data_IF_740265149063
#
_entry.id   IF_740265149063
#
_cell.length_a   1.000
_cell.length_b   1.000
_cell.length_c   1.000
_cell.angle_alpha   90.00
_cell.angle_beta   90.00
_cell.angle_gamma   90.00
#
_symmetry.space_group_name_H-M   'P 1'
#
loop_
_entity.id
_entity.type
_entity.pdbx_description
1 polymer ?
#
# COMPACT_ATOMS: atom_id res chain seq x y z
N UNK A 1 -25.80 -40.10 7.96
CA UNK A 1 -27.15 -39.23 8.72
C UNK A 1 -26.05 -38.54 9.91
N UNK A 2 -25.99 -37.17 9.30
CA UNK A 2 -25.37 -36.25 10.01
C UNK A 2 -26.14 -35.23 10.65
N UNK A 3 -26.81 -34.92 11.66
CA UNK A 3 -27.54 -34.17 12.57
C UNK A 3 -27.93 -32.57 12.19
N UNK A 4 -29.33 -32.82 10.76
CA UNK A 4 -29.81 -31.41 10.22
C UNK A 4 -30.96 -30.64 11.60
N UNK A 5 -29.72 -30.32 12.89
CA UNK A 5 -30.21 -29.78 14.15
C UNK A 5 -30.28 -27.99 13.73
N UNK A 6 -31.54 -27.51 14.02
CA UNK A 6 -31.73 -26.41 14.25
C UNK A 6 -30.65 -25.38 15.64
N UNK A 7 -30.22 -24.72 14.73
CA UNK A 7 -29.12 -24.10 15.92
C UNK A 7 -29.68 -22.85 16.03
N UNK A 8 -29.58 -22.85 17.52
CA UNK A 8 -29.64 -21.51 18.40
C UNK A 8 -28.46 -20.50 19.21
N UNK A 9 -28.01 -19.40 18.62
CA UNK A 9 -26.69 -18.80 19.20
C UNK A 9 -27.43 -17.63 20.35
N UNK A 10 -26.72 -18.40 21.17
CA UNK A 10 -27.22 -17.15 22.77
C UNK A 10 -26.05 -16.36 23.18
N UNK A 11 -26.13 -14.87 23.13
CA UNK A 11 -25.18 -14.04 23.16
C UNK A 11 -25.84 -12.94 24.61
N UNK A 12 -24.98 -12.26 25.15
CA UNK A 12 -25.70 -11.17 25.90
C UNK A 12 -24.46 -10.89 26.63
N UNK A 13 -24.48 -9.48 27.23
CA UNK A 13 -23.60 -8.85 28.09
C UNK A 13 -23.01 -9.49 29.32
N UNK A 14 -21.86 -9.12 29.57
CA UNK A 14 -21.10 -9.95 30.79
C UNK A 14 -22.34 -10.51 31.91
N UNK A 15 -22.49 -11.12 32.94
CA UNK A 15 -23.26 -11.30 33.89
C UNK A 15 -24.78 -11.46 33.81
N UNK A 16 -25.05 -11.21 32.33
CA UNK A 16 -26.58 -11.30 32.14
C UNK A 16 -27.24 -12.95 32.22
N UNK A 17 -26.93 -13.56 32.25
CA UNK A 17 -27.69 -14.81 32.68
C UNK A 17 -27.51 -15.72 31.41
N UNK A 18 -26.54 -15.48 30.71
CA UNK A 18 -26.28 -16.71 29.22
C UNK A 18 -25.84 -17.56 29.48
N UNK A 19 -25.79 -18.13 30.84
CA UNK A 19 -25.04 -19.45 30.45
C UNK A 19 -26.19 -20.39 31.55
N UNK A 20 -27.08 -19.64 31.98
CA UNK A 20 -27.99 -20.64 32.99
C UNK A 20 -29.30 -20.50 31.88
N UNK A 21 -29.53 -19.70 30.79
CA UNK A 21 -30.38 -20.12 29.69
C UNK A 21 -30.06 -20.75 29.01
N UNK A 22 -28.57 -21.19 28.28
CA UNK A 22 -27.84 -21.69 27.31
C UNK A 22 -28.17 -23.30 27.94
N UNK A 23 -28.00 -23.74 29.48
CA UNK A 23 -27.91 -24.67 30.36
C UNK A 23 -29.76 -25.02 30.20
N UNK A 24 -30.24 -24.08 30.20
CA UNK A 24 -32.05 -24.44 30.59
C UNK A 24 -31.99 -24.74 29.20
N UNK A 25 -31.99 -24.51 28.26
CA UNK A 25 -32.09 -24.67 26.88
C UNK A 25 -31.92 -26.34 26.33
N UNK A 26 -30.86 -25.97 26.42
CA UNK A 26 -30.24 -27.44 26.26
C UNK A 26 -31.00 -29.07 26.76
N UNK A 27 -31.24 -28.84 28.21
CA UNK A 27 -31.63 -29.70 29.05
C UNK A 27 -33.45 -29.68 28.81
N UNK A 28 -34.11 -28.83 28.20
CA UNK A 28 -35.53 -28.87 28.06
C UNK A 28 -35.50 -28.67 26.30
N UNK A 29 -34.66 -28.79 25.71
CA UNK A 29 -34.44 -28.71 24.05
C UNK A 29 -33.71 -29.86 23.73
N UNK A 30 -33.45 -30.94 23.38
CA UNK A 30 -32.12 -31.58 23.13
C UNK A 30 -32.26 -31.90 21.72
N UNK A 31 -32.88 -31.41 21.46
CA UNK A 31 -33.41 -31.42 19.65
C UNK A 31 -32.56 -30.38 19.03
N UNK A 32 -32.57 -28.56 19.68
CA UNK A 32 -32.09 -27.85 19.30
C UNK A 32 -30.21 -28.05 19.73
N UNK A 33 -29.73 -27.28 18.66
CA UNK A 33 -27.97 -27.11 19.10
C UNK A 33 -28.03 -25.84 19.09
N UNK A 34 -27.76 -25.94 21.05
CA UNK A 34 -27.39 -24.59 21.34
C UNK A 34 -26.46 -24.12 21.94
N UNK A 35 -25.81 -23.24 21.16
CA UNK A 35 -24.52 -22.42 21.49
C UNK A 35 -24.40 -21.24 21.96
N UNK A 36 -23.50 -21.24 23.28
CA UNK A 36 -23.27 -19.31 23.86
C UNK A 36 -22.37 -18.86 22.48
N UNK A 37 -21.42 -17.89 22.90
CA UNK A 37 -20.75 -17.26 22.28
C UNK A 37 -19.18 -17.81 22.32
N UNK A 38 -18.53 -18.98 23.34
CA UNK A 38 -18.03 -19.69 23.15
C UNK A 38 -17.61 -20.62 22.07
N UNK A 39 -16.02 -20.69 21.56
CA UNK A 39 -15.92 -20.66 19.79
C UNK A 39 -16.39 -21.92 18.90
N UNK A 40 -17.93 -22.73 19.80
CA UNK A 40 -18.51 -23.59 18.46
C UNK A 40 -19.37 -22.42 17.51
N UNK A 41 -19.67 -21.73 18.20
CA UNK A 41 -20.49 -20.47 17.00
C UNK A 41 -20.11 -20.13 15.88
N UNK A 42 -18.38 -20.58 15.48
CA UNK A 42 -18.12 -20.35 14.04
C UNK A 42 -18.45 -21.17 13.20
N UNK A 43 -18.62 -22.23 13.26
CA UNK A 43 -18.79 -23.22 12.65
C UNK A 43 -20.26 -23.61 11.53
N UNK A 44 -21.21 -23.25 12.14
CA UNK A 44 -22.43 -23.10 11.68
C UNK A 44 -23.02 -21.75 11.84
N UNK A 45 -23.87 -21.06 10.78
CA UNK A 45 -24.61 -19.87 11.05
C UNK A 45 -26.28 -19.90 12.29
N UNK A 46 -26.29 -19.62 12.77
CA UNK A 46 -27.43 -19.40 13.20
C UNK A 46 -28.79 -19.44 12.92
N UNK A 47 -29.54 -20.31 13.08
CA UNK A 47 -31.20 -20.05 12.57
C UNK A 47 -32.11 -18.97 13.58
N UNK A 48 -31.35 -18.91 14.86
CA UNK A 48 -31.97 -17.90 15.70
C UNK A 48 -31.23 -17.32 16.64
N UNK A 49 -30.91 -16.36 17.26
CA UNK A 49 -30.41 -15.37 17.81
C UNK A 49 -30.95 -14.96 19.37
N UNK A 50 -30.79 -15.08 20.46
CA UNK A 50 -31.08 -15.19 21.66
C UNK A 50 -30.45 -14.03 22.11
N UNK A 51 -30.85 -13.04 22.68
CA UNK A 51 -30.24 -11.46 23.27
C UNK A 51 -30.60 -12.27 24.30
N UNK A 52 -29.46 -11.93 25.56
CA UNK A 52 -29.74 -12.26 26.86
C UNK A 52 -29.39 -11.12 27.61
N UNK A 53 -29.87 -9.90 28.44
CA UNK A 53 -30.16 -9.06 29.37
C UNK A 53 -30.49 -8.98 30.45
N UNK A 54 -30.28 -8.51 32.20
CA UNK A 54 -30.30 -8.84 33.46
C UNK A 54 -31.54 -8.19 33.82
N UNK A 55 -32.91 -8.46 34.04
CA UNK A 55 -33.73 -7.81 34.20
C UNK A 55 -33.36 -6.41 35.90
N UNK A 56 -32.27 -6.41 36.14
CA UNK A 56 -31.66 -5.67 37.14
C UNK A 56 -31.83 -4.36 36.68
N UNK A 57 -31.11 -4.10 35.11
CA UNK A 57 -31.25 -2.71 34.93
C UNK A 57 -31.62 -2.55 33.21
N UNK A 58 -32.14 -1.62 32.52
CA UNK A 58 -32.21 -1.39 31.26
C UNK A 58 -30.76 -1.86 30.63
N UNK A 59 -30.47 -1.93 29.23
CA UNK A 59 -29.79 -2.59 28.48
C UNK A 59 -28.68 -1.14 28.22
N UNK A 60 -27.77 -1.18 28.10
CA UNK A 60 -26.70 0.18 27.75
C UNK A 60 -26.49 0.23 26.49
N UNK A 61 -26.28 1.39 25.59
CA UNK A 61 -25.72 1.22 24.58
C UNK A 61 -24.55 0.51 24.38
N UNK A 62 -23.59 0.40 25.05
CA UNK A 62 -22.38 -0.38 25.15
C UNK A 62 -22.98 -1.88 25.13
N UNK A 63 -23.52 -2.30 26.26
CA UNK A 63 -23.88 -3.43 26.20
C UNK A 63 -24.19 -4.06 24.87
N UNK A 64 -25.29 -3.57 24.11
CA UNK A 64 -25.45 -3.40 22.80
C UNK A 64 -25.44 -4.31 21.54
N UNK A 65 -23.86 -2.47 21.42
CA UNK A 65 -22.44 -2.86 20.59
C UNK A 65 -22.07 -4.25 20.38
N UNK A 66 -21.92 -5.00 22.02
CA UNK A 66 -21.34 -6.05 21.98
C UNK A 66 -21.67 -7.29 21.16
N UNK A 67 -23.41 -6.82 20.95
CA UNK A 67 -23.92 -8.34 20.67
C UNK A 67 -24.87 -8.05 19.53
N UNK A 68 -24.77 -7.10 18.98
CA UNK A 68 -25.21 -6.20 17.51
C UNK A 68 -24.44 -7.20 16.45
N UNK A 69 -23.39 -7.10 16.11
CA UNK A 69 -23.01 -8.06 15.29
C UNK A 69 -23.07 -9.51 15.67
N UNK A 70 -23.94 -10.53 16.21
CA UNK A 70 -24.31 -11.84 16.42
C UNK A 70 -25.73 -11.86 16.08
N UNK A 71 -26.37 -10.30 16.30
CA UNK A 71 -27.71 -10.51 16.49
C UNK A 71 -28.23 -10.52 14.85
N UNK A 72 -27.07 -9.67 13.84
CA UNK A 72 -27.24 -9.34 12.73
C UNK A 72 -26.97 -11.00 11.90
N UNK A 73 -26.59 -11.73 12.11
CA UNK A 73 -26.59 -13.16 11.60
C UNK A 73 -27.73 -14.08 11.64
N UNK A 74 -29.02 -13.70 11.90
CA UNK A 74 -30.14 -14.50 12.16
C UNK A 74 -31.26 -13.33 11.51
N UNK A 75 -32.48 -13.93 11.22
CA UNK A 75 -33.31 -13.26 11.09
C UNK A 75 -34.31 -13.07 12.44
N UNK A 76 -34.36 -14.24 12.68
CA UNK A 76 -35.24 -14.59 13.74
C UNK A 76 -34.28 -14.60 15.29
N UNK A 77 -34.18 -12.94 15.38
CA UNK A 77 -33.67 -12.50 17.23
C UNK A 77 -34.91 -12.18 18.12
N UNK A 78 -34.73 -12.32 19.36
CA UNK A 78 -35.53 -12.55 20.70
C UNK A 78 -34.75 -12.20 21.76
N UNK A 79 -35.12 -11.30 22.44
CA UNK A 79 -34.49 -10.96 23.28
C UNK A 79 -34.92 -11.25 24.78
N UNK A 80 -34.40 -11.58 25.58
CA UNK A 80 -34.21 -12.50 26.91
C UNK A 80 -33.66 -11.48 27.75
N UNK A 81 -35.25 -11.37 28.99
CA UNK A 81 -35.06 -10.61 30.19
C UNK A 81 -34.32 -11.79 31.04
N UNK A 82 -33.67 -11.88 31.36
CA UNK A 82 -33.07 -12.80 32.85
C UNK A 82 -32.94 -12.77 34.08
N UNK A 83 -33.16 -13.18 35.11
CA UNK A 83 -33.38 -13.13 36.55
C UNK A 83 -34.63 -12.48 37.11
N UNK A 84 -35.52 -12.86 36.16
CA UNK A 84 -36.86 -12.28 36.68
C UNK A 84 -37.32 -12.87 37.57
N UNK A 85 -37.16 -13.72 38.77
CA UNK A 85 -37.17 -14.42 40.02
C UNK A 85 -36.76 -13.41 40.71
N UNK A 86 -35.73 -12.72 40.74
CA UNK A 86 -35.39 -11.70 41.59
C UNK A 86 -35.63 -10.50 41.47
N UNK A 87 -36.26 -10.20 40.33
CA UNK A 87 -36.71 -8.55 39.46
C UNK A 87 -38.46 -8.55 39.61
N UNK A 88 -38.89 -8.17 40.21
CA UNK A 88 -40.48 -7.72 39.97
C UNK A 88 -41.30 -7.32 38.89
N UNK A 89 -40.18 -6.12 38.52
CA UNK A 89 -40.29 -5.14 37.90
C UNK A 89 -39.71 -5.24 36.65
N UNK A 90 -39.60 -6.61 35.94
CA UNK A 90 -38.86 -6.84 35.50
C UNK A 90 -39.43 -6.69 33.56
N UNK A 91 -40.89 -6.34 33.92
CA UNK A 91 -41.66 -6.06 32.60
C UNK A 91 -41.28 -4.81 32.33
N UNK A 92 -41.44 -3.87 33.58
CA UNK A 92 -40.81 -2.66 33.01
C UNK A 92 -39.22 -1.96 32.48
N UNK A 93 -38.30 -3.09 32.97
CA UNK A 93 -37.29 -3.61 32.43
C UNK A 93 -37.43 -3.74 30.79
N UNK A 94 -37.76 -4.73 30.41
CA UNK A 94 -38.10 -5.41 28.95
C UNK A 94 -39.35 -4.21 28.36
N UNK A 95 -40.18 -3.30 28.79
CA UNK A 95 -40.67 -2.20 27.71
C UNK A 95 -39.67 -1.39 27.62
N UNK A 96 -38.52 -1.17 28.55
CA UNK A 96 -37.63 0.87 28.29
C UNK A 96 -36.49 -0.59 27.14
N UNK A 97 -35.87 -1.59 27.35
CA UNK A 97 -35.01 -2.22 26.73
C UNK A 97 -35.49 -2.29 25.11
N UNK A 98 -37.11 -2.61 24.82
CA UNK A 98 -37.61 -2.81 23.48
C UNK A 98 -37.87 -1.27 23.34
N UNK A 99 -37.67 -0.11 23.71
CA UNK A 99 -37.38 1.29 22.85
C UNK A 99 -36.14 1.70 23.02
N UNK A 100 -35.00 1.52 23.46
CA UNK A 100 -34.15 1.61 23.79
C UNK A 100 -33.30 0.93 22.23
N UNK A 101 -33.19 -0.46 22.48
CA UNK A 101 -32.51 -1.34 21.39
C UNK A 101 -33.18 -0.84 20.02
N UNK A 102 -34.64 -0.60 19.88
CA UNK A 102 -35.52 -0.50 18.52
C UNK A 102 -34.83 1.57 18.18
N UNK A 103 -34.27 2.32 19.10
CA UNK A 103 -33.95 3.56 18.76
C UNK A 103 -32.28 3.06 18.07
N UNK A 104 -31.43 2.16 18.64
CA UNK A 104 -30.29 2.00 18.03
C UNK A 104 -30.44 0.95 17.05
N UNK A 105 -31.09 -0.16 16.59
CA UNK A 105 -31.07 -0.81 15.97
C UNK A 105 -32.06 -0.98 15.22
N UNK A 106 -32.88 -0.47 14.23
CA UNK A 106 -34.35 -0.98 13.19
C UNK A 106 -34.59 -2.16 13.22
N UNK A 107 -33.85 -3.07 13.43
CA UNK A 107 -33.88 -4.31 12.63
C UNK A 107 -34.39 -5.41 14.42
N UNK A 108 -34.05 -4.57 15.48
CA UNK A 108 -34.53 -4.81 16.39
C UNK A 108 -36.23 -4.24 17.05
N UNK A 109 -36.37 -3.77 16.37
CA UNK A 109 -37.74 -3.21 16.50
C UNK A 109 -39.18 -3.89 16.42
N UNK A 110 -39.15 -5.22 15.54
CA UNK A 110 -39.88 -6.68 15.63
C UNK A 110 -39.01 -7.46 16.50
N UNK A 111 -38.26 -7.25 17.30
CA UNK A 111 -37.46 -8.39 18.36
C UNK A 111 -38.49 -8.57 19.51
N UNK A 112 -39.28 -9.37 19.72
CA UNK A 112 -40.13 -10.20 20.63
C UNK A 112 -39.37 -10.07 22.00
N UNK A 113 -39.72 -9.71 23.37
CA UNK A 113 -38.91 -9.95 24.56
C UNK A 113 -39.72 -10.58 25.56
N UNK A 114 -38.89 -11.62 25.93
CA UNK A 114 -39.25 -12.79 27.11
C UNK A 114 -38.53 -12.36 28.33
N UNK A 115 -39.87 -12.73 29.59
CA UNK A 115 -38.97 -12.79 30.74
C UNK A 115 -38.49 -14.59 31.19
N UNK A 116 -37.49 -14.79 31.57
CA UNK A 116 -36.67 -16.16 31.77
C UNK A 116 -35.99 -16.05 33.41
N UNK A 117 -35.88 -17.06 34.12
CA UNK A 117 -35.67 -17.35 35.25
C UNK A 117 -34.73 -18.83 35.25
N UNK A 118 -33.73 -18.87 34.12
CA UNK A 118 -32.92 -20.26 33.62
C UNK A 118 -32.30 -20.92 34.89
N UNK A 119 -32.20 -20.33 35.95
CA UNK A 119 -31.42 -21.06 37.00
C UNK A 119 -31.93 -19.57 37.86
N UNK A 120 -33.04 -20.33 39.30
CA UNK A 120 -33.45 -19.07 39.92
C UNK A 120 -33.00 -19.54 41.23
N UNK A 121 -32.49 -19.01 42.23
CA UNK A 121 -31.37 -19.19 43.34
C UNK A 121 -32.87 -19.52 44.44
N UNK A 122 -34.38 -19.25 44.02
CA UNK A 122 -35.30 -20.30 44.48
C UNK A 122 -36.59 -20.16 43.46
N UNK A 123 -36.70 -21.96 43.58
CA UNK A 123 -37.68 -22.66 43.13
C UNK A 123 -37.62 -22.82 41.11
N UNK A 124 -38.53 -23.43 40.84
CA UNK A 124 -38.25 -24.30 39.41
C UNK A 124 -37.99 -23.65 38.45
N UNK A 125 -36.97 -23.87 37.28
CA UNK A 125 -36.18 -22.93 36.37
C UNK A 125 -38.08 -22.78 35.27
N UNK A 126 -37.92 -21.36 34.97
CA UNK A 126 -39.04 -20.88 34.13
C UNK A 126 -38.44 -20.29 32.72
N UNK A 127 -38.29 -21.27 31.85
CA UNK A 127 -38.18 -21.17 30.38
C UNK A 127 -39.41 -21.37 29.49
N UNK A 128 -40.29 -21.64 29.83
CA UNK A 128 -42.21 -21.70 29.52
C UNK A 128 -42.12 -20.97 28.16
N UNK A 129 -42.10 -19.64 28.04
CA UNK A 129 -42.51 -18.41 27.28
C UNK A 129 -41.43 -18.18 26.50
N UNK A 130 -40.26 -18.76 26.76
CA UNK A 130 -39.28 -18.73 25.68
C UNK A 130 -39.49 -19.65 24.77
N UNK A 131 -38.93 -21.06 25.23
CA UNK A 131 -40.01 -22.16 24.69
C UNK A 131 -41.17 -22.07 23.61
N UNK A 132 -42.18 -21.50 24.02
CA UNK A 132 -43.10 -21.18 23.35
C UNK A 132 -43.22 -20.28 22.13
N UNK A 133 -42.60 -19.24 22.25
CA UNK A 133 -42.00 -18.11 21.53
C UNK A 133 -41.23 -19.18 20.28
N UNK A 134 -39.97 -19.71 20.93
CA UNK A 134 -38.99 -20.40 20.06
C UNK A 134 -40.50 -21.16 19.22
N UNK A 135 -41.05 -22.46 19.60
CA UNK A 135 -41.80 -22.86 18.55
C UNK A 135 -42.63 -22.39 17.80
N UNK A 136 -43.30 -21.35 18.34
CA UNK A 136 -43.80 -20.20 16.98
C UNK A 136 -42.94 -20.15 16.32
N UNK A 137 -41.93 -19.07 16.48
CA UNK A 137 -40.91 -18.99 15.17
C UNK A 137 -40.43 -19.27 14.54
N UNK A 138 -39.77 -20.74 14.93
CA UNK A 138 -38.73 -21.74 14.47
C UNK A 138 -40.00 -22.58 13.64
N UNK A 139 -41.41 -22.70 13.58
CA UNK A 139 -42.32 -23.31 12.68
C UNK A 139 -42.61 -22.75 11.46
N UNK A 140 -42.35 -21.05 11.27
CA UNK A 140 -42.68 -20.36 10.58
C UNK A 140 -41.64 -20.75 9.27
N UNK A 141 -42.84 -21.52 8.12
CA UNK A 141 -42.17 -21.58 7.10
C UNK A 141 -41.18 -20.76 6.07
N UNK A 142 -41.15 -19.83 6.54
CA UNK A 142 -40.03 -18.37 5.24
C UNK A 142 -39.19 -18.09 6.59
N UNK A 143 -39.19 -18.54 7.61
CA UNK A 143 -37.99 -18.19 8.38
C UNK A 143 -36.43 -18.50 7.38
N UNK A 144 -36.53 -19.89 7.33
CA UNK A 144 -34.86 -19.89 6.05
C UNK A 144 -34.66 -19.63 5.67
N UNK A 145 -35.88 -19.18 4.17
CA UNK A 145 -35.31 -17.81 3.04
C UNK A 145 -34.52 -16.53 3.54
N UNK A 146 -35.75 -16.05 5.02
CA UNK A 146 -35.34 -15.13 5.58
C UNK A 146 -33.74 -14.84 6.14
N UNK A 147 -33.28 -16.22 7.03
CA UNK A 147 -32.05 -16.85 7.23
C UNK A 147 -31.20 -16.50 6.15
N UNK A 148 -31.73 -17.07 5.06
CA UNK A 148 -30.30 -17.42 3.87
C UNK A 148 -30.28 -15.92 3.52
N UNK A 149 -31.03 -15.40 3.28
CA UNK A 149 -30.66 -13.67 2.91
C UNK A 149 -29.91 -12.44 3.84
N UNK A 150 -30.35 -13.08 5.21
CA UNK A 150 -29.53 -12.57 6.35
C UNK A 150 -28.05 -12.92 6.51
N UNK A 151 -28.21 -14.31 6.09
CA UNK A 151 -26.31 -14.65 5.64
C UNK A 151 -25.89 -14.25 4.74
N UNK A 152 -26.49 -13.92 3.29
CA UNK A 152 -25.84 -13.10 2.04
C UNK A 152 -25.24 -12.05 2.55
N UNK A 153 -26.50 -11.31 3.21
CA UNK A 153 -26.06 -10.35 3.56
C UNK A 153 -24.92 -9.79 4.46
N UNK A 154 -25.00 -10.59 5.58
CA UNK A 154 -23.40 -10.96 6.61
C UNK A 154 -22.36 -11.08 5.77
N UNK A 155 -22.19 -12.12 4.63
CA UNK A 155 -21.33 -12.30 4.22
C UNK A 155 -20.61 -11.39 3.26
N UNK A 156 -21.64 -10.14 2.50
CA UNK A 156 -21.19 -9.28 1.55
C UNK A 156 -20.64 -8.57 2.24
N UNK A 157 -21.14 -8.19 3.58
CA UNK A 157 -20.99 -7.23 4.17
C UNK A 157 -19.12 -7.32 4.89
N UNK A 158 -18.94 -8.82 5.28
CA UNK A 158 -17.84 -9.22 5.67
C UNK A 158 -16.73 -9.04 4.52
N UNK A 159 -17.54 -10.10 3.30
CA UNK A 159 -16.62 -9.53 2.09
C UNK A 159 -16.18 -8.41 2.13
N UNK A 160 -16.96 -6.97 2.07
CA UNK A 160 -15.98 -6.18 1.78
C UNK A 160 -15.55 -5.28 2.85
N UNK A 161 -15.45 -5.96 4.33
CA UNK A 161 -14.43 -5.22 5.04
C UNK A 161 -12.53 -6.21 4.97
N UNK A 162 -13.31 -6.96 4.40
CA UNK A 162 -11.56 -8.58 4.38
C UNK A 162 -11.20 -7.59 3.19
N UNK A 163 -11.83 -7.16 2.06
CA UNK A 163 -11.57 -6.81 0.50
C UNK A 163 -10.88 -5.29 0.90
N UNK A 164 -11.06 -4.55 1.61
CA UNK A 164 -10.82 -3.11 2.28
C UNK A 164 -9.75 -3.43 3.33
N UNK A 165 -9.57 -4.00 3.92
CA UNK A 165 -8.30 -4.47 4.72
C UNK A 165 -6.84 -5.46 4.24
N UNK A 166 -6.85 -6.15 3.02
CA UNK A 166 -6.54 -6.35 2.02
C UNK A 166 -6.22 -4.97 1.41
N UNK A 167 -6.96 -4.49 0.59
CA UNK A 167 -6.64 -3.27 -0.47
C UNK A 167 -5.60 -2.15 0.43
N UNK A 168 -5.81 -1.94 1.53
CA UNK A 168 -5.04 -1.14 2.51
C UNK A 168 -3.57 -1.56 2.88
N UNK A 169 -3.41 -3.12 2.82
CA UNK A 169 -2.37 -3.71 2.98
C UNK A 169 -1.60 -3.57 1.56
N UNK A 170 -1.87 -3.88 0.95
CA UNK A 170 -1.86 -3.93 -0.54
C UNK A 170 -0.90 -2.34 -0.83
N UNK A 171 -1.56 -1.38 -0.86
CA UNK A 171 -1.29 0.40 -0.63
C UNK A 171 -0.17 0.44 -0.12
N UNK A 172 0.25 -0.41 1.59
CA UNK A 172 1.02 0.05 2.13
C UNK A 172 2.40 -0.68 1.85
N UNK A 173 2.49 -1.63 0.78
CA UNK A 173 3.34 -2.54 0.57
C UNK A 173 3.86 -1.31 -0.58
N UNK A 174 3.35 -1.58 -1.56
CA UNK A 174 3.53 -0.61 -2.57
C UNK A 174 4.13 0.84 -2.44
N UNK A 175 3.82 1.57 -1.52
CA UNK A 175 4.14 2.73 -1.47
C UNK A 175 5.55 2.62 -0.69
N UNK A 176 5.94 1.77 0.46
CA UNK A 176 7.16 0.81 0.93
C UNK A 176 8.14 0.69 -0.75
N UNK A 177 7.76 -0.08 -1.44
CA UNK A 177 8.36 -0.31 -2.44
C UNK A 177 9.29 1.05 -3.30
N UNK A 178 7.96 1.63 -3.54
CA UNK A 178 8.01 2.98 -4.00
C UNK A 178 8.95 3.74 -3.04
N UNK A 179 9.01 4.27 -2.16
CA UNK A 179 9.94 5.21 -1.17
C UNK A 179 11.58 4.45 -1.27
N UNK A 180 11.38 2.84 -1.42
CA UNK A 180 12.69 2.06 -1.09
C UNK A 180 13.38 2.47 -2.80
N UNK A 181 12.53 2.58 -3.54
CA UNK A 181 13.60 2.96 -4.94
C UNK A 181 13.71 4.18 -5.24
N UNK A 182 12.83 4.90 -5.01
CA UNK A 182 12.94 6.43 -5.24
C UNK A 182 14.19 6.81 -4.47
N UNK A 183 14.83 6.35 -3.10
CA UNK A 183 15.74 6.39 -2.42
C UNK A 183 16.91 5.96 -3.08
N UNK A 184 17.20 4.64 -3.88
CA UNK A 184 17.97 3.88 -4.22
C UNK A 184 18.12 4.78 -5.39
N UNK A 185 17.50 5.27 -6.03
CA UNK A 185 17.60 6.37 -7.41
C UNK A 185 18.64 7.76 -6.51
N UNK A 186 17.62 8.17 -5.83
CA UNK A 186 18.18 9.53 -5.20
C UNK A 186 19.89 9.41 -4.93
N UNK A 187 20.09 8.14 -4.18
CA UNK A 187 21.26 8.33 -3.55
C UNK A 187 22.39 8.04 -4.66
N UNK A 188 22.08 6.71 -5.82
CA UNK A 188 22.73 6.61 -6.58
C UNK A 188 23.13 7.80 -7.52
N UNK A 189 22.10 8.25 -8.07
CA UNK A 189 22.45 9.95 -8.70
C UNK A 189 23.20 10.64 -8.21
N UNK A 190 23.34 10.67 -6.88
CA UNK A 190 23.84 11.53 -6.05
C UNK A 190 25.59 10.94 -5.89
N UNK A 191 25.57 9.62 -6.02
CA UNK A 191 26.84 9.36 -5.87
C UNK A 191 27.65 9.48 -7.49
N UNK A 192 26.70 8.78 -8.61
CA UNK A 192 27.16 8.62 -9.95
C UNK A 192 27.52 10.36 -10.09
N UNK A 193 27.00 11.54 -9.66
CA UNK A 193 27.41 12.93 -9.79
C UNK A 193 28.54 12.97 -9.41
N UNK A 194 29.00 12.66 -7.96
CA UNK A 194 29.85 12.73 -7.51
C UNK A 194 31.44 11.92 -8.02
N UNK A 195 31.29 10.91 -8.36
CA UNK A 195 32.02 10.49 -9.47
C UNK A 195 32.77 11.21 -10.77
N UNK A 196 31.36 11.66 -11.62
CA UNK A 196 31.78 12.10 -12.92
C UNK A 196 32.34 13.46 -12.40
N UNK A 197 31.85 13.97 -11.52
CA UNK A 197 32.37 15.38 -10.98
C UNK A 197 34.37 15.15 -11.01
N UNK A 198 34.78 14.69 -9.63
CA UNK A 198 35.99 13.93 -9.99
C UNK A 198 36.55 13.84 -10.94
N UNK A 199 35.69 13.08 -12.01
CA UNK A 199 36.59 12.17 -13.05
C UNK A 199 36.32 13.36 -13.86
N UNK A 200 35.57 14.64 -14.37
CA UNK A 200 35.86 15.79 -14.62
C UNK A 200 37.28 16.52 -14.43
N UNK A 201 37.06 16.67 -13.15
CA UNK A 201 37.98 17.72 -12.36
C UNK A 201 40.04 17.24 -13.28
N UNK A 202 39.80 16.07 -13.51
CA UNK A 202 40.80 14.88 -13.88
C UNK A 202 41.20 15.14 -15.36
N UNK A 203 40.02 15.55 -16.15
CA UNK A 203 40.29 15.84 -17.49
C UNK A 203 41.44 16.71 -18.11
N UNK A 204 42.07 16.16 -18.86
CA UNK A 204 43.44 17.04 -19.52
C UNK A 204 42.65 17.41 -20.71
N UNK A 205 43.04 18.46 -21.55
CA UNK A 205 42.28 18.84 -22.97
C UNK A 205 42.06 18.14 -23.91
N UNK A 206 42.31 17.55 -24.07
CA UNK A 206 42.63 16.05 -25.44
C UNK A 206 41.71 14.81 -24.72
N UNK A 207 41.46 14.68 -23.69
CA UNK A 207 40.83 13.24 -23.10
C UNK A 207 38.73 13.47 -23.32
N UNK A 208 38.32 14.45 -24.09
CA UNK A 208 36.50 15.08 -24.15
C UNK A 208 36.12 13.60 -24.13
N UNK A 209 36.65 12.97 -25.48
CA UNK A 209 36.15 11.99 -25.95
C UNK A 209 35.76 10.83 -25.20
N UNK A 210 37.15 10.32 -24.14
CA UNK A 210 37.15 9.60 -23.34
C UNK A 210 36.32 9.83 -22.54
N UNK A 211 36.15 10.68 -22.09
CA UNK A 211 35.28 11.19 -20.61
C UNK A 211 33.85 11.08 -21.25
N UNK A 212 33.51 11.53 -22.24
CA UNK A 212 32.04 10.91 -22.85
C UNK A 212 31.48 9.43 -22.59
N UNK A 213 32.70 8.89 -23.19
CA UNK A 213 32.54 7.40 -23.24
C UNK A 213 32.50 6.69 -21.46
N UNK A 214 33.12 7.34 -21.01
CA UNK A 214 32.93 6.87 -19.31
C UNK A 214 31.78 7.30 -18.84
N UNK A 215 31.11 8.17 -18.83
CA UNK A 215 29.96 8.93 -18.69
C UNK A 215 28.71 8.28 -19.16
N UNK A 216 29.01 8.14 -20.70
CA UNK A 216 27.83 6.69 -20.59
C UNK A 216 27.85 5.34 -20.07
N UNK A 217 29.30 5.17 -19.84
CA UNK A 217 29.46 3.51 -19.75
C UNK A 217 28.79 3.78 -18.00
N UNK A 218 29.11 5.06 -17.12
CA UNK A 218 28.74 4.83 -15.65
C UNK A 218 27.05 4.97 -15.45
N UNK A 219 26.74 5.88 -16.46
CA UNK A 219 25.17 6.25 -16.81
C UNK A 219 24.55 4.75 -16.82
N UNK A 220 24.68 3.84 -18.34
CA UNK A 220 25.01 2.82 -18.43
C UNK A 220 24.78 1.65 -17.32
N UNK A 221 25.94 1.72 -16.76
CA UNK A 221 25.48 0.74 -15.31
C UNK A 221 24.87 0.67 -14.63
N UNK A 222 24.82 1.99 -14.20
CA UNK A 222 23.84 2.53 -12.95
C UNK A 222 22.26 1.87 -13.17
N UNK A 223 21.97 2.60 -14.96
CA UNK A 223 20.62 2.26 -15.01
C UNK A 223 20.26 0.18 -15.11
N UNK A 224 21.32 -0.40 -15.43
CA UNK A 224 21.46 -1.79 -15.37
C UNK A 224 20.94 -1.96 -13.72
N UNK A 225 22.55 -1.79 -13.15
CA UNK A 225 21.70 -2.07 -11.42
C UNK A 225 20.52 -1.75 -11.12
N UNK A 226 19.74 -0.59 -11.17
CA UNK A 226 19.08 0.30 -11.22
C UNK A 226 17.47 -1.09 -11.56
N UNK A 227 17.62 -1.52 -12.99
CA UNK A 227 16.68 -2.28 -13.54
C UNK A 227 16.78 -3.68 -12.51
N UNK A 228 17.98 -3.87 -12.26
CA UNK A 228 17.86 -5.37 -10.78
C UNK A 228 17.24 -5.25 -9.91
N UNK A 229 17.55 -3.71 -9.35
CA UNK A 229 16.84 -3.65 -7.97
C UNK A 229 15.75 -3.31 -8.13
N UNK A 230 14.96 -2.56 -9.43
CA UNK A 230 13.38 -2.55 -9.48
C UNK A 230 13.07 -4.13 -9.74
N UNK A 231 13.60 -5.38 -10.33
CA UNK A 231 12.97 -6.74 -10.11
C UNK A 231 13.01 -6.87 -8.80
N UNK A 232 14.09 -7.06 -8.43
CA UNK A 232 13.84 -7.65 -6.97
C UNK A 232 13.16 -6.89 -5.94
N UNK A 233 12.63 -5.72 -5.88
CA UNK A 233 12.21 -4.94 -5.00
C UNK A 233 10.72 -5.00 -5.70
N UNK A 234 10.36 -5.57 -6.63
CA UNK A 234 8.96 -5.74 -7.26
C UNK A 234 8.81 -7.27 -7.25
N UNK A 235 9.43 -7.97 -7.36
CA UNK A 235 9.22 -9.56 -6.87
C UNK A 235 9.26 -9.46 -5.47
N UNK A 236 9.55 -9.11 -4.45
CA UNK A 236 9.45 -9.15 -2.69
C UNK A 236 7.94 -8.55 -3.01
N UNK A 237 7.81 -7.13 -3.66
CA UNK A 237 6.62 -7.17 -3.25
C UNK A 237 5.13 -8.06 -3.77
N UNK A 238 5.61 -8.67 -4.97
CA UNK A 238 4.79 -9.95 -5.67
C UNK A 238 4.58 -10.82 -4.53
N UNK A 239 5.48 -11.16 -4.25
CA UNK A 239 5.31 -12.18 -2.78
C UNK A 239 4.60 -11.90 -1.66
N UNK A 240 4.96 -11.01 -1.13
CA UNK A 240 4.41 -10.10 0.00
C UNK A 240 2.62 -10.29 -0.50
N UNK A 241 2.34 -9.85 -1.14
CA UNK A 241 0.87 -9.53 -2.02
C UNK A 241 0.08 -10.86 -2.03
N UNK A 242 1.22 -12.05 -2.05
CA UNK A 242 0.48 -13.56 -2.90
C UNK A 242 0.32 -13.47 -4.56
N UNK A 243 0.92 -12.61 -5.52
CA UNK A 243 1.09 -12.30 -6.69
C UNK A 243 1.74 -13.77 -7.15
N UNK A 244 2.14 -14.44 -8.56
CA UNK A 244 2.42 -15.68 -8.89
C UNK A 244 3.54 -14.89 -9.93
N UNK A 245 4.86 -14.84 -9.77
CA UNK A 245 5.81 -14.16 -10.13
C UNK A 245 5.63 -14.07 -12.06
N UNK A 246 4.99 -14.97 -12.74
CA UNK A 246 4.70 -15.00 -13.90
C UNK A 246 3.95 -14.59 -14.72
N UNK A 247 2.78 -13.71 -13.92
CA UNK A 247 1.88 -13.09 -14.56
C UNK A 247 1.92 -11.45 -14.15
N UNK A 248 2.71 -11.00 -13.77
CA UNK A 248 3.12 -9.74 -13.14
C UNK A 248 3.26 -8.52 -14.10
N UNK A 249 4.50 -9.20 -15.43
CA UNK A 249 5.17 -8.20 -16.38
C UNK A 249 5.36 -8.66 -17.37
N UNK A 250 4.79 -8.01 -18.79
CA UNK A 250 5.37 -8.77 -19.75
C UNK A 250 6.83 -8.46 -19.87
N UNK A 251 7.57 -9.12 -20.65
CA UNK A 251 9.08 -8.93 -20.59
C UNK A 251 9.18 -7.60 -21.10
N UNK A 252 9.94 -6.65 -20.76
CA UNK A 252 10.20 -4.84 -21.35
C UNK A 252 10.73 -5.35 -22.40
N UNK A 253 9.87 -4.41 -23.45
CA UNK A 253 9.98 -3.68 -24.78
C UNK A 253 11.86 -3.52 -24.88
N UNK A 254 12.53 -4.10 -25.21
CA UNK A 254 13.77 -3.80 -25.63
C UNK A 254 14.35 -2.42 -25.40
N UNK A 255 15.65 -2.44 -24.16
CA UNK A 255 15.76 -1.17 -23.62
C UNK A 255 15.42 0.34 -24.51
N UNK A 256 14.86 0.69 -23.79
CA UNK A 256 14.55 2.24 -23.97
C UNK A 256 15.75 3.01 -25.01
N UNK A 257 15.90 4.04 -25.81
CA UNK A 257 17.14 3.67 -26.13
C UNK A 257 17.58 5.10 -25.11
N UNK A 258 19.09 4.90 -24.83
CA UNK A 258 19.21 5.77 -23.75
C UNK A 258 18.87 7.31 -23.49
N UNK A 259 18.63 7.89 -22.37
CA UNK A 259 18.05 9.46 -23.05
C UNK A 259 19.35 10.29 -23.46
N UNK A 260 18.58 10.99 -24.97
CA UNK A 260 19.82 11.63 -25.62
C UNK A 260 20.50 12.36 -25.00
N UNK A 261 21.37 11.92 -24.67
CA UNK A 261 22.24 12.78 -23.91
C UNK A 261 22.51 14.13 -24.90
N UNK A 262 22.56 15.33 -24.66
CA UNK A 262 23.00 16.17 -25.03
C UNK A 262 24.63 16.12 -25.26
N UNK A 263 24.30 16.37 -26.87
CA UNK A 263 25.79 16.25 -27.68
C UNK A 263 26.64 17.58 -26.67
N UNK A 264 28.03 16.83 -26.60
CA UNK A 264 28.65 17.16 -25.78
C UNK A 264 29.30 18.41 -26.47
N UNK A 265 29.53 19.77 -25.58
CA UNK A 265 29.95 21.07 -26.25
C UNK A 265 31.09 21.03 -27.06
N UNK A 266 31.87 19.70 -27.00
CA UNK A 266 32.78 19.75 -27.75
C UNK A 266 32.82 20.03 -29.21
N UNK A 267 31.57 19.89 -29.97
CA UNK A 267 31.62 20.79 -31.64
C UNK A 267 31.69 22.41 -31.71
N UNK A 268 31.06 22.61 -30.48
CA UNK A 268 31.82 24.56 -30.33
C UNK A 268 32.74 24.90 -30.62
N UNK A 269 33.45 23.98 -29.38
CA UNK A 269 35.01 24.73 -29.48
C UNK A 269 36.03 24.94 -30.43
N UNK A 270 36.07 25.09 -31.52
CA UNK A 270 36.31 24.88 -32.46
C UNK A 270 36.76 27.16 -32.83
N UNK A 271 35.82 27.43 -33.08
CA UNK A 271 35.74 28.74 -33.22
C UNK A 271 36.37 29.80 -32.63
N UNK A 272 35.93 29.24 -31.18
CA UNK A 272 35.53 30.75 -30.07
C UNK A 272 37.17 30.95 -29.20
N UNK A 273 37.84 29.08 -29.81
CA UNK A 273 39.70 28.83 -29.53
C UNK A 273 40.46 29.88 -30.13
N UNK A 274 40.03 29.53 -31.72
CA UNK A 274 41.03 30.25 -32.66
C UNK A 274 40.47 31.75 -32.41
N UNK A 275 39.37 32.71 -32.05
CA UNK A 275 39.55 34.04 -31.58
C UNK A 275 40.17 34.67 -30.96
N UNK A 276 39.94 33.31 -29.76
CA UNK A 276 40.92 33.84 -28.44
C UNK A 276 42.25 34.13 -28.90
N UNK A 277 42.96 32.77 -29.74
CA UNK A 277 44.08 32.50 -29.83
C UNK A 277 44.72 33.62 -30.73
N UNK A 278 43.87 33.77 -31.78
CA UNK A 278 44.06 35.26 -32.96
C UNK A 278 44.81 36.87 -31.93
N UNK A 279 42.99 36.46 -31.02
CA UNK A 279 43.41 38.50 -30.07
C UNK A 279 44.42 38.05 -29.50
N UNK A 280 44.96 36.98 -28.58
CA UNK A 280 45.77 36.67 -27.49
C UNK A 280 46.85 36.78 -28.13
N UNK A 281 47.31 36.63 -29.47
CA UNK A 281 48.78 36.11 -30.03
C UNK A 281 48.71 37.87 -30.70
N UNK A 282 47.84 38.82 -30.71
CA UNK A 282 47.84 40.52 -31.39
C UNK A 282 48.15 41.24 -30.09
N UNK A 283 47.66 40.79 -28.99
CA UNK A 283 47.32 41.53 -27.78
C UNK A 283 48.81 41.28 -26.98
N UNK A 284 49.57 40.29 -26.79
CA UNK A 284 50.72 39.69 -26.32
C UNK A 284 51.96 40.46 -27.43
N UNK A 285 51.58 40.66 -28.79
CA UNK A 285 52.51 41.08 -29.72
C UNK A 285 52.44 42.90 -28.88
N UNK A 286 51.79 43.47 -28.63
CA UNK A 286 51.46 44.58 -28.64
C UNK A 286 52.24 45.17 -27.02
N UNK A 287 51.83 44.58 -26.05
CA UNK A 287 52.55 44.37 -25.06
C UNK A 287 54.42 44.45 -25.26
N UNK A 288 54.88 42.92 -25.58
CA UNK A 288 56.19 43.39 -25.90
C UNK A 288 57.03 44.12 -26.50
N UNK A 289 56.12 45.03 -27.61
CA UNK A 289 56.60 46.11 -28.26
C UNK A 289 56.21 47.53 -26.97
N UNK A 290 55.58 47.61 -26.58
CA UNK A 290 55.61 48.84 -25.35
C UNK A 290 56.77 48.22 -24.40
N UNK A 291 56.64 47.37 -23.64
CA UNK A 291 57.66 46.85 -22.43
C UNK A 291 59.25 46.71 -23.27
N UNK A 292 59.51 46.76 -24.31
CA UNK A 292 60.56 46.86 -25.05
C UNK A 292 60.78 48.59 -24.93
N UNK A 293 59.87 49.27 -25.43
CA UNK A 293 60.08 50.93 -25.60
C UNK A 293 60.30 51.57 -24.37
N UNK A 294 60.19 51.40 -23.04
CA UNK A 294 60.06 51.22 -22.07
C UNK A 294 61.53 51.28 -21.27
N UNK A 295 61.87 49.89 -21.44
CA UNK A 295 63.72 49.63 -21.54
C UNK A 295 64.56 50.12 -22.22
N UNK A 296 64.33 50.28 -23.35
CA UNK A 296 65.32 50.83 -23.83
C UNK A 296 65.53 52.11 -23.92
N UNK A 297 65.35 52.42 -22.93
CA UNK A 297 65.57 54.10 -22.26
C UNK A 297 66.63 53.97 -20.96
N UNK A 298 66.56 53.10 -20.46
CA UNK A 298 67.61 52.25 -19.40
C UNK A 298 68.77 52.44 -19.56
N UNK A 299 69.27 51.22 -20.26
CA UNK A 299 70.87 50.70 -20.65
C UNK A 299 71.00 50.10 -21.72
N UNK A 300 71.52 51.00 -22.85
CA UNK A 300 72.10 50.67 -24.29
C UNK A 300 72.83 49.46 -24.23
N UNK A 301 73.36 48.90 -23.30
CA UNK A 301 75.05 47.42 -23.86
C UNK A 301 74.05 46.70 -23.35
N UNK A 302 72.70 46.37 -22.55
CA UNK A 302 72.62 44.93 -22.19
C UNK A 302 71.11 44.89 -23.16
N UNK A 303 70.37 45.81 -23.82
CA UNK A 303 69.28 46.24 -24.67
C UNK A 303 68.72 44.86 -25.12
N UNK A 304 69.81 44.04 -25.68
CA UNK A 304 69.54 43.21 -27.62
C UNK A 304 68.85 42.06 -26.75
N UNK A 305 69.88 41.33 -25.67
CA UNK A 305 69.48 40.66 -24.78
C UNK A 305 68.37 40.50 -24.10
N UNK A 306 68.29 41.78 -22.95
CA UNK A 306 66.77 41.68 -22.33
C UNK A 306 65.56 41.46 -23.25
N UNK A 307 65.66 42.03 -24.54
CA UNK A 307 64.64 41.97 -25.05
C UNK A 307 64.05 40.79 -25.42
N UNK A 308 64.51 40.04 -25.89
CA UNK A 308 64.51 38.52 -26.10
C UNK A 308 64.26 37.53 -24.78
N UNK A 309 64.38 38.29 -24.14
CA UNK A 309 64.48 37.17 -22.73
C UNK A 309 62.79 38.04 -22.41
N UNK A 310 62.55 39.02 -22.08
CA UNK A 310 61.11 39.94 -21.68
C UNK A 310 60.18 39.46 -22.60
N UNK A 311 60.20 39.42 -23.92
CA UNK A 311 59.40 39.01 -24.44
C UNK A 311 58.80 37.65 -25.08
N UNK A 312 60.21 36.51 -24.66
CA UNK A 312 59.47 35.00 -24.38
C UNK A 312 58.95 35.10 -22.84
N UNK A 313 59.33 35.73 -22.18
CA UNK A 313 58.41 35.82 -20.96
C UNK A 313 57.30 36.51 -20.99
N UNK A 314 57.01 37.27 -21.24
CA UNK A 314 55.69 37.73 -21.84
C UNK A 314 54.65 36.76 -22.62
N UNK A 315 55.09 36.34 -23.61
CA UNK A 315 54.48 35.73 -24.25
C UNK A 315 54.34 34.23 -23.97
N UNK A 316 54.96 33.51 -22.82
CA UNK A 316 54.71 32.38 -22.16
C UNK A 316 53.90 32.49 -20.99
N UNK A 317 53.91 33.84 -20.13
CA UNK A 317 52.63 33.77 -19.50
C UNK A 317 51.39 34.50 -19.82
N UNK A 318 51.06 34.86 -21.09
CA UNK A 318 49.79 34.93 -22.27
C UNK A 318 49.71 33.60 -22.37
N UNK A 319 50.70 32.78 -23.30
CA UNK A 319 49.98 31.43 -23.26
C UNK A 319 49.91 31.05 -21.93
N UNK A 320 50.42 30.82 -21.03
CA UNK A 320 49.62 30.33 -19.68
C UNK A 320 48.33 31.03 -19.13
N UNK A 321 48.15 31.98 -19.31
CA UNK A 321 46.99 32.53 -18.59
C UNK A 321 45.76 32.08 -19.88
N UNK A 322 45.51 31.93 -21.31
CA UNK A 322 44.91 31.64 -22.40
C UNK A 322 44.80 30.35 -21.87
N UNK A 323 46.05 29.51 -21.78
CA UNK A 323 45.58 27.91 -21.87
C UNK A 323 44.55 27.49 -20.01
N UNK A 324 45.42 28.28 -19.08
CA UNK A 324 44.34 28.32 -17.27
C UNK A 324 42.93 28.31 -17.82
N UNK A 325 42.76 29.93 -18.45
CA UNK A 325 41.36 30.17 -18.64
C UNK A 325 40.47 29.12 -19.66
N UNK A 326 41.06 28.47 -20.47
CA UNK A 326 40.61 27.63 -21.71
C UNK A 326 40.37 26.35 -20.93
N UNK A 327 41.14 25.80 -19.40
CA UNK A 327 40.87 25.25 -18.44
C UNK A 327 39.94 24.77 -17.56
N UNK A 328 39.74 25.85 -17.07
CA UNK A 328 38.86 26.39 -16.47
C UNK A 328 37.63 26.45 -16.79
N UNK A 329 37.47 27.21 -17.79
CA UNK A 329 36.14 26.99 -18.82
C UNK A 329 35.63 25.60 -19.30
N UNK A 330 37.04 24.98 -19.73
CA UNK A 330 36.27 23.70 -20.31
C UNK A 330 35.72 22.84 -18.76
N UNK A 331 36.29 22.69 -17.79
CA UNK A 331 35.66 22.26 -16.32
C UNK A 331 34.39 22.44 -15.99
N UNK A 332 34.04 24.21 -16.24
CA UNK A 332 32.60 24.49 -16.04
C UNK A 332 31.84 23.85 -17.13
N UNK A 333 31.91 23.98 -18.29
CA UNK A 333 31.03 22.99 -19.18
C UNK A 333 30.83 21.83 -19.06
N UNK A 334 31.98 20.83 -18.72
CA UNK A 334 31.84 19.69 -18.22
C UNK A 334 31.22 19.09 -16.71
N UNK A 335 31.48 20.23 -15.93
CA UNK A 335 30.45 20.03 -14.57
C UNK A 335 28.87 20.41 -15.35
N UNK A 336 28.66 21.33 -15.88
CA UNK A 336 27.66 21.80 -16.13
C UNK A 336 26.79 20.46 -17.07
N UNK A 337 27.25 19.95 -18.20
CA UNK A 337 27.11 18.72 -19.43
C UNK A 337 26.55 17.50 -18.03
N UNK A 338 27.62 17.49 -16.89
CA UNK A 338 27.26 16.28 -16.00
C UNK A 338 26.27 16.46 -15.26
N UNK A 339 25.95 17.69 -15.11
CA UNK A 339 24.53 17.80 -14.09
C UNK A 339 23.06 17.72 -15.21
N UNK A 340 23.58 18.34 -16.30
CA UNK A 340 22.05 17.98 -17.42
C UNK A 340 22.24 16.90 -17.46
N UNK A 341 23.37 15.59 -17.78
CA UNK A 341 23.21 14.03 -18.12
C UNK A 341 22.51 13.46 -16.43
N UNK A 342 22.96 13.66 -15.25
CA UNK A 342 22.75 13.29 -14.30
C UNK A 342 21.26 13.25 -14.26
N UNK A 343 20.11 14.34 -14.15
CA UNK A 343 18.87 15.05 -14.47
C UNK A 343 18.62 14.27 -15.67
N UNK A 344 18.50 13.91 -16.56
CA UNK A 344 17.99 12.76 -17.57
C UNK A 344 18.17 11.55 -17.29
N UNK A 345 19.36 10.79 -16.34
CA UNK A 345 19.08 9.73 -15.98
C UNK A 345 18.43 9.38 -14.94
N UNK A 346 18.53 10.32 -13.81
CA UNK A 346 17.43 10.23 -12.60
C UNK A 346 15.87 10.37 -13.34
N UNK A 347 15.50 11.13 -14.06
CA UNK A 347 14.30 11.17 -14.65
C UNK A 347 14.10 9.93 -15.29
N UNK A 348 15.04 9.15 -16.36
CA UNK A 348 14.69 8.08 -16.92
C UNK A 348 14.41 6.62 -15.91
N UNK A 349 15.02 7.00 -14.75
CA UNK A 349 15.27 6.05 -13.40
C UNK A 349 13.70 5.94 -13.24
N UNK A 350 13.37 7.60 -12.47
CA UNK A 350 11.94 7.55 -12.04
C UNK A 350 11.09 7.10 -12.67
N UNK A 351 11.05 7.65 -14.26
CA UNK A 351 9.80 6.85 -15.11
C UNK A 351 9.84 5.31 -15.00
N UNK A 352 10.87 4.53 -14.74
CA UNK A 352 11.23 3.68 -14.85
C UNK A 352 10.43 2.54 -13.48
N UNK A 353 10.51 2.93 -12.64
CA UNK A 353 10.40 2.83 -11.07
C UNK A 353 8.49 2.76 -11.64
N UNK A 354 7.92 4.00 -11.67
CA UNK A 354 6.88 4.14 -12.02
C UNK A 354 6.17 3.33 -12.78
N UNK A 355 6.61 3.07 -14.21
CA UNK A 355 5.81 2.02 -14.89
C UNK A 355 5.92 0.63 -14.58
N UNK A 356 6.74 0.10 -13.71
CA UNK A 356 6.76 -1.36 -12.80
C UNK A 356 5.91 -1.07 -11.78
N UNK A 357 6.09 -0.25 -10.96
CA UNK A 357 4.91 -0.24 -9.68
C UNK A 357 3.74 -0.36 -10.05
N UNK A 358 3.26 0.84 -11.97
CA UNK A 358 1.52 0.60 -12.05
C UNK A 358 1.91 -0.85 -11.94
N UNK A 359 2.23 -1.57 -13.49
CA UNK A 359 2.29 -2.74 -13.65
C UNK A 359 2.05 -3.56 -12.31
N UNK A 360 2.55 -3.64 -11.06
CA UNK A 360 2.23 -4.70 -10.61
C UNK A 360 0.90 -4.29 -9.86
N UNK A 361 0.24 -3.13 -9.78
CA UNK A 361 -0.51 -2.57 -9.03
C UNK A 361 -2.00 -3.05 -9.93
N UNK A 362 -1.42 -3.15 -11.22
CA UNK A 362 -2.79 -3.48 -11.90
C UNK A 362 -2.82 -4.75 -12.03
N UNK A 363 -1.45 -5.61 -11.98
CA UNK A 363 -1.86 -7.12 -11.44
C UNK A 363 -2.60 -7.77 -10.42
N UNK A 364 -1.88 -6.59 -8.96
CA UNK A 364 -3.21 -7.04 -7.96
C UNK A 364 -4.62 -6.68 -8.08
N UNK A 365 -4.86 -5.77 -8.89
CA UNK A 365 -6.51 -5.76 -8.74
C UNK A 365 -6.86 -6.72 -9.33
N UNK A 366 -6.58 -6.97 -10.87
CA UNK A 366 -6.85 -7.91 -11.81
C UNK A 366 -7.38 -9.66 -10.70
N UNK A 367 -6.13 -9.81 -9.84
CA UNK A 367 -5.82 -10.93 -9.13
C UNK A 367 -7.20 -11.22 -8.09
N UNK A 368 -7.38 -9.84 -7.57
CA UNK A 368 -7.91 -9.34 -6.60
C UNK A 368 -9.65 -9.40 -7.03
N UNK A 369 -9.59 -9.10 -8.21
CA UNK A 369 -11.47 -9.29 -8.84
C UNK A 369 -11.86 -10.75 -9.41
N UNK A 370 -10.93 -11.58 -9.89
CA UNK A 370 -10.71 -13.01 -9.91
C UNK A 370 -11.02 -13.80 -8.74
N UNK A 371 -10.33 -13.35 -7.59
CA UNK A 371 -10.91 -14.11 -6.64
C UNK A 371 -12.12 -13.55 -6.20
N UNK A 372 -12.41 -12.65 -6.21
CA UNK A 372 -13.86 -12.36 -5.64
C UNK A 372 -15.12 -12.74 -6.46
N UNK A 373 -14.96 -12.87 -7.27
CA UNK A 373 -15.65 -13.46 -8.97
C UNK A 373 -15.97 -14.87 -8.55
N UNK A 374 -14.37 -15.98 -8.89
CA UNK A 374 -14.55 -17.04 -8.11
C UNK A 374 -15.29 -17.88 -6.74
N UNK A 375 -14.84 -16.71 -6.25
CA UNK A 375 -15.84 -17.11 -4.26
C UNK A 375 -17.04 -16.75 -4.50
N UNK A 376 -17.55 -15.81 -5.41
CA UNK A 376 -18.63 -15.70 -5.48
C UNK A 376 -19.68 -17.08 -6.77
N UNK A 377 -18.83 -17.74 -7.19
CA UNK A 377 -19.83 -18.45 -8.52
C UNK A 377 -19.62 -19.59 -7.99
N UNK A 378 -18.75 -19.97 -6.96
CA UNK A 378 -18.27 -21.45 -6.32
C UNK A 378 -19.22 -21.90 -5.49
N UNK A 379 -19.74 -20.82 -5.28
CA UNK A 379 -21.02 -20.39 -3.95
C UNK A 379 -22.22 -20.71 -4.42
N UNK A 380 -22.49 -19.80 -5.55
CA UNK A 380 -23.80 -19.72 -6.53
C UNK A 380 -23.98 -21.21 -7.18
N UNK A 381 -22.88 -22.09 -7.54
CA UNK A 381 -22.88 -23.36 -7.65
C UNK A 381 -23.70 -24.47 -6.55
N UNK A 382 -22.92 -24.18 -5.33
CA UNK A 382 -23.94 -24.63 -4.26
C UNK A 382 -25.44 -24.69 -4.01
N UNK A 383 -25.41 -23.37 -4.75
CA UNK A 383 -27.40 -23.06 -4.32
C UNK A 383 -28.37 -23.19 -5.83
N UNK A 384 -28.08 -23.65 -6.93
CA UNK A 384 -27.77 -24.87 -7.89
C UNK A 384 -28.57 -25.83 -8.14
N UNK A 385 -28.15 -27.10 -6.89
CA UNK A 385 -27.74 -28.15 -7.18
C UNK A 385 -29.89 -28.47 -6.88
N UNK A 386 -30.57 -28.99 -7.62
CA UNK A 386 -32.18 -29.28 -7.38
C UNK A 386 -32.06 -30.39 -6.69
N UNK A 387 -32.79 -30.32 -5.42
CA UNK A 387 -33.01 -31.45 -4.63
C UNK A 387 -34.14 -32.26 -5.32
N UNK A 388 -34.20 -32.93 -6.15
CA UNK A 388 -35.29 -34.23 -6.86
C UNK A 388 -35.51 -35.30 -6.32
N UNK A 389 -36.70 -35.30 -5.75
CA UNK A 389 -37.55 -36.34 -4.68
C UNK A 389 -36.77 -37.77 -5.59
N UNK A 390 -35.95 -38.52 -5.41
CA UNK A 390 -36.10 -39.76 -5.67
C UNK A 390 -36.98 -40.57 -5.35
N UNK A 391 -38.15 -41.05 -6.55
CA UNK A 391 -39.01 -41.36 -6.23
C UNK A 391 -38.97 -42.60 -6.07
N UNK A 392 -39.10 -43.30 -4.97
CA UNK A 392 -38.80 -45.24 -5.02
C UNK A 392 -39.91 -45.98 -5.87
N UNK A 393 -39.03 -46.62 -6.63
CA UNK A 393 -39.67 -48.27 -7.59
C UNK A 393 -38.95 -49.14 -6.39
#
# INVERSE_FOLDING_TARGET
MTATGTVILVVGPPLSGVGGVVDGLRRQRPDLTVVGIDGVARQRPPDAVLVVVSAVAPVTRSDWVLVAPAAARADLVVGVVAKVDAHREWRTVADADRKLVSAWDARAAAMPWVGVAAAPDVGEPRLGELLAELDVRLADPGLPRRNQLQRNIFRASRGRIVAARRASAARGVLQRARLGLLRFVRDGCDELRAELRDAAAAVHVAGSAGFETLVRTRADRFLTGLDAEIDRVVDAAATELGLEPRRVVPPVPARRPPPEMSRSPATARGLEGRLMAVLGVGFGLGIALASSRLLAGMAPGLAAAGWAAGAAVGLALMAWVVRTRGLLHERALLDRWVTEVVGAVRWHAEAAVAERLLALDFAGAETGSEMLLTSTNGELAGISRPILPESPI
#
